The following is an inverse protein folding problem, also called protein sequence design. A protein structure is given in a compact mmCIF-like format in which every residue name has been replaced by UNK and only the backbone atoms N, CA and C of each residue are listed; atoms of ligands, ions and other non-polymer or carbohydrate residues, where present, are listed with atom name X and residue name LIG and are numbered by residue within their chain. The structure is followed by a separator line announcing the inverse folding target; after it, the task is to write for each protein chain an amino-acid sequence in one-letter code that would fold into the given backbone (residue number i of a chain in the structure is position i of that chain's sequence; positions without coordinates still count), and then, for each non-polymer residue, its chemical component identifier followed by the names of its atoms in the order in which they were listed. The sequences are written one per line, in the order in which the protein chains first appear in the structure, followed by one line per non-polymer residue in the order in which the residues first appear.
data_IF_257228162166
#
_entry.id   IF_257228162166
#
_cell.length_a   1.000
_cell.length_b   1.000
_cell.length_c   1.000
_cell.angle_alpha   90.00
_cell.angle_beta   90.00
_cell.angle_gamma   90.00
#
_symmetry.space_group_name_H-M   'P 1'
#
loop_
_entity.id
_entity.type
_entity.pdbx_description
1 polymer ?
#
# COMPACT_ATOMS: atom_id res chain seq x y z
N UNK A 1 -7.28 -4.75 -48.88
CA UNK A 1 -6.81 -6.08 -48.13
C UNK A 1 -6.35 -6.24 -46.96
N UNK A 2 -4.84 -5.12 -46.87
CA UNK A 2 -4.18 -5.05 -45.54
C UNK A 2 -4.68 -4.61 -44.58
N UNK A 3 -5.55 -3.55 -44.64
CA UNK A 3 -6.24 -2.92 -42.83
C UNK A 3 -6.95 -3.85 -42.08
N UNK A 4 -7.95 -4.56 -42.70
CA UNK A 4 -8.33 -5.61 -42.04
C UNK A 4 -7.39 -6.59 -41.27
N UNK A 5 -6.26 -6.77 -41.62
CA UNK A 5 -5.28 -7.87 -41.07
C UNK A 5 -4.80 -6.94 -40.08
N UNK A 6 -4.59 -5.59 -40.06
CA UNK A 6 -4.21 -4.68 -39.01
C UNK A 6 -4.93 -4.67 -37.60
N UNK A 7 -6.38 -4.21 -38.04
CA UNK A 7 -7.26 -4.22 -37.14
C UNK A 7 -7.04 -5.53 -35.91
N UNK A 8 -7.38 -7.29 -36.68
CA UNK A 8 -7.31 -8.08 -36.30
C UNK A 8 -6.48 -8.78 -35.46
N UNK A 9 -4.90 -8.10 -36.03
CA UNK A 9 -3.62 -8.25 -34.66
C UNK A 9 -4.03 -7.46 -33.50
N UNK A 10 -4.43 -6.21 -33.75
CA UNK A 10 -4.47 -4.83 -32.18
C UNK A 10 -5.72 -5.79 -31.84
N UNK A 11 -6.88 -6.05 -31.92
CA UNK A 11 -7.84 -6.72 -31.67
C UNK A 11 -7.03 -8.11 -30.58
N UNK A 12 -6.36 -8.31 -31.08
CA UNK A 12 -5.40 -10.03 -30.88
C UNK A 12 -4.77 -9.30 -30.14
N UNK A 13 -3.72 -8.64 -29.82
CA UNK A 13 -2.83 -8.04 -28.59
C UNK A 13 -4.39 -7.32 -27.41
N UNK A 14 -5.21 -6.57 -27.87
CA UNK A 14 -5.93 -6.35 -26.45
C UNK A 14 -6.60 -7.51 -25.73
N UNK A 15 -6.60 -8.52 -26.75
CA UNK A 15 -7.59 -9.50 -25.96
C UNK A 15 -7.08 -9.92 -25.17
N UNK A 16 -5.58 -10.22 -25.81
CA UNK A 16 -4.42 -11.04 -24.95
C UNK A 16 -3.66 -10.56 -23.60
N UNK A 17 -3.45 -9.36 -23.86
CA UNK A 17 -3.30 -8.47 -22.28
C UNK A 17 -4.68 -8.45 -21.73
N UNK A 18 -5.91 -8.13 -21.80
CA UNK A 18 -7.19 -8.25 -21.07
C UNK A 18 -7.07 -9.48 -20.44
N UNK A 19 -6.47 -10.42 -21.08
CA UNK A 19 -6.77 -11.91 -20.70
C UNK A 19 -6.23 -11.89 -19.63
N UNK A 20 -4.44 -11.72 -19.73
CA UNK A 20 -3.48 -12.01 -19.07
C UNK A 20 -3.79 -11.26 -17.70
N UNK A 21 -4.32 -10.01 -17.91
CA UNK A 21 -4.65 -9.26 -16.33
C UNK A 21 -6.23 -9.89 -15.96
N UNK A 22 -7.06 -10.69 -16.64
CA UNK A 22 -8.06 -11.43 -15.80
C UNK A 22 -7.47 -12.56 -15.83
N UNK A 23 -6.67 -12.89 -14.90
CA UNK A 23 -6.39 -13.73 -14.22
C UNK A 23 -7.21 -14.03 -12.50
N UNK A 24 -8.20 -14.93 -12.72
CA UNK A 24 -8.91 -14.97 -11.39
C UNK A 24 -8.50 -14.43 -10.06
N UNK A 25 -8.30 -13.16 -10.09
CA UNK A 25 -8.32 -13.49 -8.15
C UNK A 25 -8.75 -14.53 -7.44
N UNK A 26 -7.94 -15.38 -7.20
CA UNK A 26 -8.74 -16.46 -6.34
C UNK A 26 -9.33 -15.93 -5.17
N UNK A 27 -10.80 -15.82 -5.00
CA UNK A 27 -11.00 -15.62 -3.78
C UNK A 27 -10.56 -16.06 -2.56
N UNK A 28 -9.80 -15.66 -2.27
CA UNK A 28 -9.60 -16.24 -0.59
C UNK A 28 -10.16 -15.64 0.66
N UNK A 29 -11.37 -16.91 0.47
CA UNK A 29 -12.50 -17.39 1.34
C UNK A 29 -12.00 -17.53 2.82
N UNK A 30 -11.57 -16.22 3.32
CA UNK A 30 -11.51 -15.88 4.72
C UNK A 30 -10.15 -16.86 5.48
N UNK A 31 -10.08 -17.86 4.74
CA UNK A 31 -9.68 -19.08 5.46
C UNK A 31 -7.89 -18.67 6.23
N UNK A 32 -7.86 -18.61 7.42
CA UNK A 32 -6.47 -18.74 7.74
C UNK A 32 -5.95 -19.64 6.86
N UNK A 33 -5.01 -19.10 6.20
CA UNK A 33 -3.41 -19.56 5.19
C UNK A 33 -2.76 -20.52 6.44
N UNK A 34 -2.56 -21.74 5.87
CA UNK A 34 -1.85 -22.88 6.82
C UNK A 34 -0.74 -22.19 7.09
N UNK A 35 -0.11 -22.41 8.39
CA UNK A 35 1.38 -21.79 9.20
C UNK A 35 1.89 -21.79 7.54
N UNK A 36 2.97 -20.66 6.97
CA UNK A 36 3.89 -20.89 6.28
C UNK A 36 4.77 -21.94 6.66
N UNK A 37 5.39 -22.98 5.94
CA UNK A 37 6.26 -23.69 6.48
C UNK A 37 7.40 -22.92 7.03
N UNK A 38 8.38 -23.44 8.35
CA UNK A 38 8.97 -22.99 9.08
C UNK A 38 10.64 -22.05 8.36
N UNK A 39 10.33 -21.05 7.53
CA UNK A 39 11.09 -20.41 6.60
C UNK A 39 12.47 -19.66 7.78
N UNK A 40 11.96 -19.63 9.22
CA UNK A 40 12.96 -19.21 9.60
C UNK A 40 13.83 -20.27 10.73
N UNK A 41 13.71 -21.61 10.19
CA UNK A 41 14.71 -22.50 10.93
C UNK A 41 14.55 -22.48 12.19
N UNK A 42 13.28 -22.43 12.59
CA UNK A 42 13.23 -22.40 14.34
C UNK A 42 12.38 -24.09 14.51
N UNK A 43 12.71 -24.32 15.67
CA UNK A 43 11.58 -26.14 16.20
C UNK A 43 10.21 -25.44 15.96
N UNK A 44 9.43 -26.49 15.64
CA UNK A 44 7.99 -26.04 15.69
C UNK A 44 7.48 -25.82 16.69
N UNK A 45 8.30 -25.96 18.17
CA UNK A 45 6.69 -25.88 19.08
C UNK A 45 7.80 -24.09 19.32
N UNK A 46 8.65 -23.56 18.94
CA UNK A 46 8.99 -21.97 19.10
C UNK A 46 8.29 -21.46 17.69
N UNK A 47 7.96 -21.49 17.08
CA UNK A 47 7.15 -21.19 15.99
C UNK A 47 6.06 -21.18 16.60
N UNK A 48 5.18 -22.24 17.35
CA UNK A 48 4.09 -22.25 17.45
C UNK A 48 3.62 -21.18 18.62
N UNK A 49 4.71 -21.07 19.29
CA UNK A 49 4.86 -19.73 20.81
C UNK A 49 4.63 -18.60 20.34
N UNK A 50 5.26 -17.97 19.38
CA UNK A 50 5.83 -17.17 18.74
C UNK A 50 4.27 -16.84 17.66
N UNK A 51 3.59 -17.43 17.21
CA UNK A 51 2.10 -17.66 16.85
C UNK A 51 1.16 -17.30 17.94
N UNK A 52 1.31 -17.89 18.88
CA UNK A 52 0.25 -17.68 19.96
C UNK A 52 0.95 -16.56 20.48
N UNK A 53 1.96 -16.05 20.77
CA UNK A 53 2.12 -14.27 21.01
C UNK A 53 1.61 -13.44 20.08
N UNK A 54 2.14 -13.59 19.20
CA UNK A 54 1.47 -12.69 17.70
C UNK A 54 0.51 -12.71 17.61
N UNK A 55 -0.90 -13.44 18.09
CA UNK A 55 -1.97 -13.53 18.06
C UNK A 55 -2.64 -13.03 19.55
N UNK A 56 -2.29 -12.91 20.48
CA UNK A 56 -1.82 -12.16 22.03
C UNK A 56 -2.08 -10.97 21.54
N UNK A 57 -0.46 -10.71 21.19
CA UNK A 57 -0.33 -9.01 20.84
C UNK A 57 -1.47 -8.38 20.42
N UNK A 58 -1.72 -8.97 18.54
CA UNK A 58 -2.81 -8.26 17.87
C UNK A 58 -3.99 -8.13 18.73
N UNK A 59 -4.56 -9.66 19.50
CA UNK A 59 -5.77 -9.15 20.31
C UNK A 59 -5.89 -7.51 21.36
N UNK A 60 -4.36 -7.38 22.11
CA UNK A 60 -4.43 -6.63 23.25
C UNK A 60 -4.36 -5.18 22.31
N UNK A 61 -3.38 -4.97 21.28
CA UNK A 61 -2.92 -3.81 21.00
C UNK A 61 -3.39 -3.67 19.62
N UNK A 62 -4.10 -4.90 18.74
CA UNK A 62 -4.90 -4.37 16.91
C UNK A 62 -5.44 -3.46 16.93
N UNK A 63 -5.86 -3.03 18.12
CA UNK A 63 -7.20 -1.77 17.74
C UNK A 63 -6.26 0.03 17.65
N UNK A 64 -5.34 0.01 18.72
CA UNK A 64 -5.34 1.36 18.96
C UNK A 64 -4.16 1.80 18.02
N UNK A 65 -3.45 1.19 17.27
CA UNK A 65 -2.37 1.78 16.01
C UNK A 65 -2.74 2.00 15.12
N UNK A 66 -4.54 1.38 14.90
CA UNK A 66 -5.61 1.72 13.51
C UNK A 66 -6.37 3.02 13.92
N UNK A 67 -6.32 3.01 15.07
CA UNK A 67 -7.16 4.23 15.72
C UNK A 67 -5.99 5.78 14.79
N UNK A 68 -5.26 5.28 16.09
CA UNK A 68 -3.78 6.08 15.75
C UNK A 68 -3.95 6.84 14.74
N UNK A 69 -3.51 6.20 13.41
CA UNK A 69 -3.08 6.18 12.63
C UNK A 69 -4.33 6.62 11.94
N UNK A 70 -5.72 6.43 11.89
CA UNK A 70 -7.07 6.93 11.34
C UNK A 70 -6.72 8.22 12.27
N UNK A 71 -6.65 8.89 13.17
CA UNK A 71 -6.66 10.34 13.77
C UNK A 71 -5.62 10.76 13.33
N UNK A 72 -3.88 10.56 13.28
CA UNK A 72 -3.33 11.44 12.63
C UNK A 72 -3.75 12.01 11.10
N UNK A 73 -4.20 10.76 10.52
CA UNK A 73 -4.50 11.27 8.85
C UNK A 73 -5.47 11.97 8.94
N UNK A 74 -7.01 12.31 9.83
CA UNK A 74 -7.90 12.82 9.73
C UNK A 74 -7.44 14.29 9.93
N UNK A 75 -6.54 14.77 10.70
CA UNK A 75 -5.30 15.82 11.04
C UNK A 75 -5.05 16.23 9.65
N UNK A 76 -3.96 14.95 9.04
CA UNK A 76 -3.48 15.95 7.62
C UNK A 76 -4.23 16.21 6.41
N UNK A 77 -5.33 15.51 6.58
CA UNK A 77 -6.53 15.77 5.32
C UNK A 77 -7.52 16.61 5.88
N UNK A 78 -7.81 16.92 6.67
CA UNK A 78 -8.62 18.24 7.22
C UNK A 78 -7.95 19.23 7.27
N UNK A 79 -6.61 19.28 7.17
CA UNK A 79 -5.86 20.97 7.32
C UNK A 79 -5.12 20.92 6.42
N UNK A 80 -5.68 20.10 5.12
CA UNK A 80 -4.51 19.80 3.87
C UNK A 80 -2.75 20.03 4.15
N UNK A 81 -2.52 19.36 4.52
CA UNK A 81 -1.04 19.32 5.11
C UNK A 81 -0.16 18.52 4.04
N UNK A 82 0.92 19.40 3.43
CA UNK A 82 1.54 19.28 2.25
C UNK A 82 2.58 18.29 2.62
N UNK A 83 2.86 17.43 1.83
CA UNK A 83 3.71 16.06 1.38
C UNK A 83 5.18 17.03 1.41
N UNK A 84 5.90 16.89 2.46
CA UNK A 84 7.17 17.63 2.52
C UNK A 84 8.51 16.99 1.29
N UNK A 85 8.37 15.33 1.50
CA UNK A 85 9.68 14.42 1.55
C UNK A 85 8.88 13.01 1.32
N UNK A 86 9.76 12.39 -0.06
CA UNK A 86 9.41 11.01 0.28
C UNK A 86 10.83 9.99 0.38
N UNK A 87 10.70 9.30 1.33
CA UNK A 87 12.14 8.93 1.67
C UNK A 87 12.43 7.17 2.08
N UNK A 88 13.02 6.44 1.35
CA UNK A 88 13.00 5.08 1.43
C UNK A 88 12.45 4.45 2.51
N UNK A 89 11.90 3.54 2.45
CA UNK A 89 11.63 2.74 4.17
C UNK A 89 12.89 1.84 4.27
N UNK A 90 12.02 1.07 5.48
CA UNK A 90 13.14 0.15 6.12
C UNK A 90 13.03 -0.97 5.51
N UNK A 91 12.37 -1.47 4.28
CA UNK A 91 12.25 -2.42 3.27
C UNK A 91 11.87 -2.60 2.29
N UNK A 92 12.20 -3.01 1.04
CA UNK A 92 11.99 -3.26 -0.11
C UNK A 92 10.32 -2.89 -0.61
N UNK A 93 10.17 -1.73 -1.86
CA UNK A 93 8.78 -1.79 -1.49
C UNK A 93 7.89 -0.69 -0.58
N UNK A 94 9.07 -0.34 0.39
CA UNK A 94 8.30 0.79 1.11
C UNK A 94 8.26 2.04 1.50
N UNK A 95 7.92 3.28 1.55
CA UNK A 95 8.73 4.61 1.68
C UNK A 95 7.90 5.40 2.54
N UNK A 96 8.72 6.13 3.42
CA UNK A 96 8.58 7.06 4.28
C UNK A 96 7.97 8.45 3.46
N UNK A 97 6.67 8.52 3.94
CA UNK A 97 6.39 9.88 3.30
C UNK A 97 5.62 10.92 4.77
N UNK A 98 6.38 11.98 4.32
CA UNK A 98 6.36 12.90 5.42
C UNK A 98 6.14 14.40 5.21
N UNK A 99 4.88 15.05 6.02
CA UNK A 99 3.90 15.90 5.78
C UNK A 99 4.53 17.25 6.28
N UNK A 100 3.97 18.57 6.13
CA UNK A 100 4.48 19.11 6.73
C UNK A 100 4.36 19.87 8.55
N UNK A 101 3.20 19.11 8.98
CA UNK A 101 2.92 19.21 10.10
C UNK A 101 4.35 18.06 11.21
N UNK A 102 4.63 17.33 10.65
CA UNK A 102 5.82 16.25 11.08
C UNK A 102 5.09 14.90 10.75
N UNK A 103 4.35 14.38 10.54
CA UNK A 103 3.57 13.35 10.38
C UNK A 103 4.16 12.47 9.49
N UNK A 104 4.99 11.43 10.00
CA UNK A 104 5.57 10.53 8.71
C UNK A 104 4.88 9.45 8.93
N UNK A 105 4.69 8.72 7.85
CA UNK A 105 4.07 6.99 7.82
C UNK A 105 4.30 6.63 6.98
N UNK A 106 4.55 5.25 6.91
CA UNK A 106 5.28 4.15 5.87
C UNK A 106 3.82 3.80 4.98
N UNK A 107 4.20 3.56 3.81
CA UNK A 107 3.65 3.37 2.85
C UNK A 107 4.18 2.53 1.57
N UNK A 108 3.05 1.77 1.04
CA UNK A 108 3.68 1.04 -0.05
C UNK A 108 3.01 1.67 -1.60
N UNK A 109 3.01 1.28 -2.43
CA UNK A 109 2.87 1.39 -3.69
C UNK A 109 1.86 0.29 -3.98
N UNK A 110 0.36 0.78 -4.91
CA UNK A 110 -0.59 -0.43 -5.05
C UNK A 110 0.22 -0.57 -6.39
N UNK A 111 0.81 -0.25 -7.07
CA UNK A 111 1.67 -0.87 -8.78
C UNK A 111 3.28 -0.32 -8.59
N UNK A 112 3.69 -1.15 -9.06
CA UNK A 112 5.65 -0.91 -9.02
C UNK A 112 5.55 0.18 -10.10
N UNK A 113 6.63 1.32 -9.25
CA UNK A 113 6.18 2.40 -9.73
C UNK A 113 5.86 3.84 -9.03
N UNK A 114 4.54 3.24 -8.40
CA UNK A 114 3.59 4.58 -7.82
C UNK A 114 4.92 5.37 -7.02
N UNK A 115 5.87 4.35 -6.16
CA UNK A 115 6.25 5.43 -5.13
C UNK A 115 7.79 6.36 -4.96
N UNK A 116 8.36 5.89 -6.91
CA UNK A 116 8.75 6.56 -7.29
C UNK A 116 8.43 8.19 -8.33
N UNK A 117 7.02 7.52 -8.81
CA UNK A 117 6.12 8.65 -9.24
C UNK A 117 5.66 9.68 -8.80
N UNK A 118 5.48 9.60 -7.18
CA UNK A 118 5.35 10.14 -5.78
C UNK A 118 6.32 11.08 -5.57
N UNK A 119 7.05 10.63 -5.18
CA UNK A 119 8.42 11.06 -5.25
C UNK A 119 8.92 12.19 -6.44
N UNK A 120 9.14 11.88 -7.43
CA UNK A 120 8.96 12.67 -8.37
C UNK A 120 8.32 13.82 -8.38
N UNK A 121 6.84 13.25 -8.44
CA UNK A 121 5.99 14.65 -7.87
C UNK A 121 6.13 15.35 -7.00
N UNK A 122 5.97 14.82 -5.83
CA UNK A 122 6.92 15.89 -4.80
C UNK A 122 7.84 16.75 -4.78
N UNK A 123 8.98 16.57 -5.57
CA UNK A 123 9.78 17.27 -6.08
C UNK A 123 9.53 18.75 -6.46
N UNK A 124 8.46 18.10 -7.41
CA UNK A 124 7.68 19.26 -7.93
C UNK A 124 6.79 20.08 -7.90
N UNK A 125 5.58 19.35 -7.45
CA UNK A 125 4.80 20.02 -6.85
C UNK A 125 4.06 19.92 -5.73
N UNK A 126 3.28 20.58 -5.41
CA UNK A 126 2.83 20.35 -3.73
C UNK A 126 1.86 19.41 -3.95
N UNK A 127 1.77 18.26 -3.49
CA UNK A 127 1.25 16.71 -3.13
C UNK A 127 0.69 17.16 -1.17
N UNK A 128 -0.82 16.90 -1.85
CA UNK A 128 -1.52 16.77 -0.63
C UNK A 128 -2.40 15.56 -0.53
N UNK A 129 -2.71 14.85 0.87
CA UNK A 129 -3.60 13.75 1.24
C UNK A 129 -5.51 14.19 0.73
N UNK A 130 -6.03 14.27 -0.40
CA UNK A 130 -7.43 14.12 -0.48
C UNK A 130 -8.34 13.24 -0.01
N UNK A 131 -8.08 12.42 0.16
CA UNK A 131 -9.01 11.27 0.82
C UNK A 131 -8.17 9.99 1.39
N UNK A 132 -9.07 9.26 2.18
CA UNK A 132 -8.57 8.17 3.13
C UNK A 132 -9.57 7.12 3.25
N UNK A 133 -9.12 5.67 2.81
CA UNK A 133 -10.48 4.70 3.10
C UNK A 133 -9.90 3.54 3.60
N UNK A 134 -10.49 2.50 4.43
CA UNK A 134 -10.08 1.09 4.63
C UNK A 134 -10.53 0.32 3.54
N UNK A 135 -9.60 -0.26 3.15
CA UNK A 135 -10.06 -1.44 2.09
C UNK A 135 -9.56 -2.99 2.18
N UNK A 136 -10.38 -3.65 2.60
CA UNK A 136 -9.91 -4.71 3.28
C UNK A 136 -8.83 -5.22 4.30
N UNK A 137 -8.26 -4.24 4.59
CA UNK A 137 -7.18 -4.49 5.60
C UNK A 137 -6.30 -3.25 5.69
N UNK A 138 -6.29 -2.33 5.02
CA UNK A 138 -4.63 -1.84 4.51
C UNK A 138 -5.84 -0.49 4.50
N UNK A 139 -5.07 0.86 4.89
CA UNK A 139 -5.83 2.46 4.64
C UNK A 139 -5.18 2.70 3.46
N UNK A 140 -6.10 3.29 2.27
CA UNK A 140 -5.60 3.67 1.19
C UNK A 140 -5.64 5.45 1.37
N UNK A 141 -4.56 5.83 0.99
CA UNK A 141 -4.26 7.01 0.63
C UNK A 141 -4.47 7.95 -0.60
N UNK A 142 -5.24 8.20 -0.76
CA UNK A 142 -5.40 8.94 -2.24
C UNK A 142 -4.94 10.77 -2.32
N UNK A 143 -3.70 10.56 -2.81
CA UNK A 143 -2.83 11.64 -3.26
C UNK A 143 -3.34 12.54 -4.04
N UNK A 144 -3.47 13.86 -4.37
CA UNK A 144 -3.86 14.86 -5.58
C UNK A 144 -2.74 16.41 -5.21
N UNK A 145 -2.21 16.50 -6.59
CA UNK A 145 -1.60 17.88 -7.23
C UNK A 145 -2.20 18.90 -7.88
N UNK A 146 -3.44 18.79 -8.12
CA UNK A 146 -4.42 19.09 -9.08
C UNK A 146 -4.63 19.23 -10.11
N UNK A 147 -3.63 18.44 -10.61
CA UNK A 147 -3.34 17.94 -11.80
C UNK A 147 -2.65 16.25 -12.33
N UNK A 148 -3.12 15.43 -10.88
CA UNK A 148 -3.02 14.53 -11.32
C UNK A 148 -3.10 14.28 -9.31
N UNK A 149 -3.55 12.50 -9.53
CA UNK A 149 -3.44 11.64 -8.02
C UNK A 149 -3.18 10.82 -8.28
N UNK A 150 -2.61 9.52 -7.68
CA UNK A 150 -1.98 8.32 -7.49
C UNK A 150 -2.13 7.94 -5.57
N UNK A 151 -2.93 6.68 -5.50
CA UNK A 151 -3.17 6.05 -4.40
C UNK A 151 -2.32 4.88 -4.01
N UNK A 152 -2.07 5.38 -2.92
CA UNK A 152 -0.85 4.29 -2.04
C UNK A 152 -1.41 3.51 -0.66
N UNK A 153 -0.81 2.68 -0.17
CA UNK A 153 -1.63 1.94 0.93
C UNK A 153 -0.51 2.43 2.29
N UNK A 154 -1.07 3.03 3.28
CA UNK A 154 -0.54 3.14 4.41
C UNK A 154 -0.82 1.88 5.33
N UNK A 155 0.73 1.56 5.00
CA UNK A 155 1.34 0.14 6.41
C UNK A 155 1.21 0.51 7.97
N UNK A 156 1.88 1.87 8.56
CA UNK A 156 1.49 2.41 9.66
C UNK A 156 2.10 4.20 10.00
N UNK A 157 2.22 3.90 11.27
CA UNK A 157 3.02 5.11 11.59
C UNK A 157 4.96 4.58 11.37
N UNK A 158 5.48 5.52 11.07
CA UNK A 158 6.59 5.27 10.83
C UNK A 158 7.54 5.63 12.34
N UNK A 159 8.02 4.42 12.68
CA UNK A 159 8.79 4.77 13.83
C UNK A 159 9.97 5.02 13.92
N UNK A 160 10.58 5.89 14.82
CA UNK A 160 12.31 6.18 15.25
C UNK A 160 12.61 5.08 14.86
N UNK A 161 13.85 5.02 14.18
CA UNK A 161 14.75 4.29 13.78
C UNK A 161 15.62 3.74 15.34
#
# INVERSE_FOLDING_TARGET
MTWLVALGVVAALVAATVGLLRRPSRRDDGRVAPPPRNDLGLVEADAEELWELGRRVEQEFGVAPVQVLLYRLGSVVRRNVPLRAVRPGPARGLARICFADGTTLQVRGRQVGDLGYLAATAITQKVWVSDFHAEHSNVVLDLDWGRGHVSVLAVGLDQAD
#
